data_IF_470824350540
#
_entry.id   IF_470824350540
#
_cell.length_a   1.000
_cell.length_b   1.000
_cell.length_c   1.000
_cell.angle_alpha   90.00
_cell.angle_beta   90.00
_cell.angle_gamma   90.00
#
_symmetry.space_group_name_H-M   'P 1'
#
loop_
_entity.id
_entity.type
_entity.pdbx_description
1 polymer ?
#
# COMPACT_ATOMS: atom_id res chain seq x y z
N UNK A 1 -17.46 -8.07 2.40
CA UNK A 1 -16.36 -7.84 3.42
C UNK A 1 -16.99 -9.02 4.66
N UNK A 2 -15.30 -9.70 4.88
CA UNK A 2 -15.96 -10.86 5.66
C UNK A 2 -15.99 -10.23 7.09
N UNK A 3 -16.93 -10.68 8.13
CA UNK A 3 -17.01 -10.08 9.35
C UNK A 3 -15.89 -9.78 10.13
N UNK A 4 -14.55 -10.62 10.21
CA UNK A 4 -13.49 -10.56 10.79
C UNK A 4 -12.60 -9.21 9.64
N UNK A 5 -12.60 -8.54 8.86
CA UNK A 5 -12.16 -7.68 8.05
C UNK A 5 -12.91 -6.60 9.01
N UNK A 6 -14.35 -6.65 8.75
CA UNK A 6 -14.93 -5.40 9.30
C UNK A 6 -14.64 -5.28 10.66
N UNK A 7 -14.25 -5.56 12.16
CA UNK A 7 -13.84 -5.79 12.86
C UNK A 7 -12.98 -5.40 12.82
N UNK A 8 -11.72 -5.61 12.31
CA UNK A 8 -10.09 -5.12 12.12
C UNK A 8 -10.07 -3.63 11.70
N UNK A 9 -11.19 -3.09 10.65
CA UNK A 9 -11.22 -1.97 10.17
C UNK A 9 -11.62 -1.20 10.98
N UNK A 10 -12.92 -1.51 12.39
CA UNK A 10 -13.79 -0.72 12.58
C UNK A 10 -12.10 -0.43 14.27
N UNK A 11 -11.82 -1.31 14.73
CA UNK A 11 -10.82 -1.39 15.54
C UNK A 11 -9.67 -0.34 15.42
N UNK A 12 -9.06 -0.46 13.99
CA UNK A 12 -8.27 0.89 13.66
C UNK A 12 -8.90 1.72 13.61
N UNK A 13 -10.05 2.16 13.20
CA UNK A 13 -10.28 3.51 13.22
C UNK A 13 -10.15 4.21 14.38
N UNK A 14 -10.46 3.26 15.53
CA UNK A 14 -10.16 3.97 16.93
C UNK A 14 -8.72 4.28 17.74
N UNK A 15 -8.11 3.31 16.77
CA UNK A 15 -6.57 3.99 17.26
C UNK A 15 -6.36 4.84 17.18
N UNK A 16 -5.85 5.80 17.80
CA UNK A 16 -5.42 6.96 17.80
C UNK A 16 -3.57 7.13 17.20
N UNK A 17 -3.10 6.79 18.21
CA UNK A 17 -1.38 6.15 17.44
C UNK A 17 -1.15 5.72 16.82
N UNK A 18 -0.01 6.01 15.76
CA UNK A 18 0.35 5.28 14.28
C UNK A 18 0.71 4.17 15.15
N UNK A 19 1.83 4.08 16.26
CA UNK A 19 2.63 2.92 16.74
C UNK A 19 1.45 2.01 17.48
N UNK A 20 0.70 2.23 17.92
CA UNK A 20 -0.46 1.29 18.53
C UNK A 20 -1.00 0.34 17.16
N UNK A 21 -1.32 0.91 16.01
CA UNK A 21 -2.03 0.91 14.96
C UNK A 21 -0.84 -0.07 14.42
N UNK A 22 0.77 0.10 14.19
CA UNK A 22 1.55 -0.27 13.43
C UNK A 22 1.62 -2.26 14.56
N UNK A 23 1.61 -1.95 15.96
CA UNK A 23 1.66 -3.26 16.67
C UNK A 23 0.34 -4.14 16.52
N UNK A 24 -0.96 -3.37 16.41
CA UNK A 24 -2.21 -4.43 15.98
C UNK A 24 -2.34 -5.11 14.73
N UNK A 25 -1.35 -4.46 13.44
CA UNK A 25 -1.25 -4.95 12.57
C UNK A 25 -0.71 -6.16 12.54
N UNK A 26 0.91 -5.99 13.36
CA UNK A 26 1.98 -7.28 13.75
C UNK A 26 0.47 -8.15 14.73
N UNK A 27 0.60 -7.88 15.40
CA UNK A 27 0.05 -8.93 16.77
C UNK A 27 -0.96 -10.15 15.56
N UNK A 28 -2.03 -8.94 14.48
CA UNK A 28 -2.89 -9.32 14.28
C UNK A 28 -2.89 -10.14 13.02
N UNK A 29 -1.37 -9.87 11.91
CA UNK A 29 -0.77 -10.49 11.01
C UNK A 29 -1.67 -10.21 9.67
N UNK A 30 -2.06 -9.02 9.76
CA UNK A 30 -3.07 -8.57 8.95
C UNK A 30 -2.55 -7.55 7.70
N UNK A 31 -0.81 -7.75 7.67
CA UNK A 31 -0.24 -7.52 6.26
C UNK A 31 0.42 -8.71 6.56
N UNK A 32 1.45 -8.76 4.93
CA UNK A 32 2.39 -10.12 4.69
C UNK A 32 3.16 -9.70 5.28
N UNK A 33 3.79 -8.95 6.21
CA UNK A 33 4.77 -8.53 6.72
C UNK A 33 4.95 -7.46 7.52
N UNK A 34 5.62 -7.29 8.75
CA UNK A 34 6.00 -5.55 9.17
C UNK A 34 7.06 -6.07 9.82
N UNK A 35 8.24 -5.04 9.48
CA UNK A 35 9.79 -5.56 9.83
C UNK A 35 9.54 -4.45 11.45
N UNK A 36 10.86 -4.38 11.82
CA UNK A 36 10.92 -3.73 13.17
C UNK A 36 11.02 -1.80 12.88
N UNK A 37 10.89 -0.93 13.38
CA UNK A 37 10.67 0.17 13.62
C UNK A 37 10.25 1.16 12.47
N UNK A 38 8.82 0.30 11.84
CA UNK A 38 7.62 0.72 11.18
C UNK A 38 6.81 1.45 11.88
N UNK A 39 6.45 1.94 10.95
CA UNK A 39 4.92 3.09 11.21
C UNK A 39 3.82 3.41 10.47
N UNK A 40 3.00 2.77 11.29
CA UNK A 40 1.87 2.85 9.92
C UNK A 40 0.88 4.38 10.40
N UNK A 41 0.76 4.63 9.44
CA UNK A 41 -0.20 6.41 9.66
C UNK A 41 -1.68 6.15 9.30
N UNK A 42 -2.03 5.32 8.13
CA UNK A 42 -3.25 5.32 7.79
C UNK A 42 -4.32 4.46 8.81
N UNK A 43 -5.39 4.89 8.59
CA UNK A 43 -6.67 4.32 9.83
C UNK A 43 -7.10 2.86 8.80
N UNK A 44 -7.22 3.03 7.72
CA UNK A 44 -8.12 2.14 6.81
C UNK A 44 -7.24 0.71 6.82
N UNK A 45 -7.29 -0.59 6.65
CA UNK A 45 -6.89 -1.32 6.50
C UNK A 45 -6.89 -1.60 4.87
N UNK A 46 -6.15 -1.39 4.06
CA UNK A 46 -6.33 -1.98 2.52
C UNK A 46 -7.19 -3.28 2.13
N UNK A 47 -7.81 -3.27 1.56
CA UNK A 47 -8.38 -4.51 0.38
C UNK A 47 -7.10 -5.77 0.34
N UNK A 48 -7.33 -6.57 0.40
CA UNK A 48 -5.77 -7.40 0.20
C UNK A 48 -4.41 -7.07 0.72
N UNK A 49 -4.82 -6.64 1.89
CA UNK A 49 -3.46 -6.04 2.68
C UNK A 49 -2.59 -7.07 2.89
N UNK A 50 -2.86 -8.64 2.85
CA UNK A 50 -2.31 -9.51 2.98
C UNK A 50 -0.92 -9.98 1.61
N UNK A 51 -0.94 -8.87 0.97
CA UNK A 51 -0.16 -8.50 -0.29
C UNK A 51 0.83 -7.38 -0.11
N UNK A 52 0.57 -6.81 1.08
CA UNK A 52 2.13 -5.42 1.29
C UNK A 52 2.52 -6.00 2.54
N UNK A 53 3.74 -6.06 2.07
CA UNK A 53 5.19 -6.16 2.61
C UNK A 53 6.17 -5.13 3.38
N UNK A 54 6.22 -4.67 4.56
CA UNK A 54 6.97 -3.65 5.21
C UNK A 54 8.26 -4.01 5.67
N UNK A 55 9.37 -3.63 5.05
CA UNK A 55 11.04 -4.17 5.79
C UNK A 55 11.16 -3.11 7.01
N UNK A 56 12.55 -3.06 7.18
CA UNK A 56 12.25 -2.59 8.49
C UNK A 56 12.63 -0.93 8.27
N UNK A 57 12.24 -0.21 9.43
CA UNK A 57 12.33 1.46 9.50
C UNK A 57 11.60 2.21 8.09
N UNK A 58 9.96 1.48 7.90
CA UNK A 58 9.35 2.01 6.89
C UNK A 58 8.40 2.40 7.54
N UNK A 59 8.10 4.14 7.02
CA UNK A 59 7.54 5.29 7.46
C UNK A 59 6.29 5.72 6.28
N UNK A 60 5.32 4.96 6.86
CA UNK A 60 3.75 5.23 6.00
C UNK A 60 2.95 6.43 6.47
N UNK A 61 3.30 7.69 6.18
CA UNK A 61 2.38 8.56 6.44
C UNK A 61 0.65 8.45 6.41
N UNK A 62 0.32 9.78 7.29
CA UNK A 62 -1.07 9.59 7.54
C UNK A 62 -2.17 9.49 5.66
N UNK A 63 -2.97 9.47 5.79
CA UNK A 63 -3.61 9.06 4.06
C UNK A 63 -2.87 8.89 2.88
N UNK A 64 -1.87 8.24 3.02
CA UNK A 64 -1.00 7.79 2.39
C UNK A 64 -2.21 6.22 2.19
N UNK A 65 -2.04 5.93 0.59
CA UNK A 65 -2.91 4.35 0.20
C UNK A 65 -1.91 3.90 -0.29
N UNK A 66 -1.78 2.25 0.10
CA UNK A 66 -1.28 1.34 -0.55
C UNK A 66 -2.65 0.57 -1.14
N UNK A 67 -2.49 0.44 -2.45
CA UNK A 67 -3.65 -0.26 -3.25
C UNK A 67 -2.88 -1.90 -3.95
N UNK A 68 -3.19 -2.85 -3.54
CA UNK A 68 -2.91 -3.68 -4.06
C UNK A 68 -3.73 -4.44 -4.87
N UNK A 69 -4.95 -3.81 -5.61
CA UNK A 69 -5.35 -4.03 -6.47
C UNK A 69 -6.40 -2.80 -7.37
N UNK A 70 -7.07 -3.47 -8.34
CA UNK A 70 -7.49 -2.69 -9.09
C UNK A 70 -8.98 -3.33 -10.08
N UNK A 71 -9.98 -2.75 -10.47
CA UNK A 71 -11.03 -3.72 -10.93
C UNK A 71 -11.79 -2.84 -12.27
N UNK A 72 -10.30 -2.34 -13.21
CA UNK A 72 -10.36 -1.87 -14.27
C UNK A 72 -10.67 -3.14 -15.02
N UNK A 73 -10.43 -4.37 -15.15
CA UNK A 73 -10.88 -5.21 -16.27
C UNK A 73 -12.10 -5.74 -15.96
N UNK A 74 -12.67 -5.44 -14.98
CA UNK A 74 -14.22 -5.77 -14.93
C UNK A 74 -14.96 -4.65 -15.36
N UNK A 75 -14.51 -3.58 -15.31
CA UNK A 75 -14.89 -2.01 -16.35
C UNK A 75 -15.05 -2.79 -18.20
N UNK A 76 -13.72 -3.32 -18.12
CA UNK A 76 -13.22 -3.62 -19.68
C UNK A 76 -14.10 -4.52 -20.41
N UNK A 77 -14.05 -5.15 -19.38
CA UNK A 77 -14.87 -6.76 -19.83
C UNK A 77 -16.61 -6.13 -20.19
N UNK A 78 -17.01 -5.01 -19.29
CA UNK A 78 -18.32 -4.87 -20.11
C UNK A 78 -18.19 -3.85 -20.99
N UNK A 79 -17.32 -2.72 -21.43
CA UNK A 79 -17.66 -2.16 -22.68
C UNK A 79 -16.96 -2.49 -23.77
N UNK A 80 -15.83 -3.74 -23.51
CA UNK A 80 -15.67 -4.41 -24.62
C UNK A 80 -15.62 -6.00 -24.55
N UNK A 81 -17.06 -6.50 -24.67
CA UNK A 81 -17.50 -7.92 -24.39
C UNK A 81 -16.70 -8.84 -25.23
N UNK A 82 -16.09 -8.59 -26.55
CA UNK A 82 -15.67 -9.54 -27.24
C UNK A 82 -13.95 -9.74 -26.88
N UNK A 83 -13.64 -8.52 -26.16
CA UNK A 83 -11.97 -9.35 -25.80
C UNK A 83 -11.21 -9.60 -24.50
N UNK A 84 -10.81 -10.24 -24.25
CA UNK A 84 -9.93 -11.29 -23.27
C UNK A 84 -9.43 -10.37 -22.90
N UNK A 85 -9.37 -9.58 -21.50
CA UNK A 85 -9.25 -9.02 -20.71
C UNK A 85 -8.45 -9.72 -19.09
N UNK A 86 -8.79 -11.26 -19.33
CA UNK A 86 -7.95 -12.08 -17.99
C UNK A 86 -9.14 -11.79 -17.07
N UNK A 87 -8.37 -11.98 -16.16
CA UNK A 87 -9.17 -11.96 -14.22
C UNK A 87 -9.93 -10.80 -14.33
N UNK A 88 -11.29 -10.54 -13.50
CA UNK A 88 -11.87 -9.25 -13.11
C UNK A 88 -11.45 -8.27 -12.15
N UNK A 89 -10.68 -9.14 -11.30
CA UNK A 89 -9.52 -7.68 -10.60
C UNK A 89 -8.02 -8.79 -11.05
N UNK A 90 -7.77 -7.04 -11.21
CA UNK A 90 -5.85 -6.76 -10.84
C UNK A 90 -5.23 -6.94 -9.68
N UNK A 91 -4.72 -7.77 -9.42
CA UNK A 91 -3.76 -8.31 -7.72
C UNK A 91 -2.69 -7.84 -7.80
N UNK A 92 -1.45 -7.46 -7.13
CA UNK A 92 -0.50 -7.46 -7.13
C UNK A 92 0.17 -6.68 -5.92
N UNK A 93 1.10 -7.68 -5.36
CA UNK A 93 1.59 -7.29 -4.74
C UNK A 93 2.48 -6.39 -4.35
N UNK A 94 2.80 -5.21 -2.85
CA UNK A 94 3.37 -3.90 -2.40
C UNK A 94 4.51 -4.39 -1.48
N UNK A 95 5.89 -4.04 -2.30
CA UNK A 95 7.29 -4.70 -1.39
C UNK A 95 8.14 -3.43 -1.42
N UNK A 96 7.97 -2.84 0.45
CA UNK A 96 8.54 -1.69 0.92
C UNK A 96 9.96 -1.76 1.65
N UNK A 97 11.15 -2.03 0.64
CA UNK A 97 12.28 -2.43 1.21
C UNK A 97 12.41 -1.51 2.67
N UNK A 98 14.03 -1.69 3.37
CA UNK A 98 14.14 -0.89 4.64
C UNK A 98 14.41 0.64 4.13
N UNK A 99 14.55 1.10 4.99
CA UNK A 99 14.79 2.66 5.33
C UNK A 99 13.58 3.66 3.96
N UNK A 100 12.21 3.29 3.95
CA UNK A 100 11.45 4.13 3.30
C UNK A 100 10.28 4.80 4.08
N UNK A 101 10.58 6.19 3.18
CA UNK A 101 9.50 7.09 3.75
C UNK A 101 8.75 7.20 2.53
N UNK A 102 7.30 6.90 2.83
CA UNK A 102 6.12 7.34 1.90
C UNK A 102 4.63 8.68 2.54
N UNK A 103 5.32 9.33 2.01
CA UNK A 103 4.33 10.65 2.22
C UNK A 103 3.13 11.03 2.65
N UNK A 104 2.53 11.94 3.16
CA UNK A 104 1.44 12.05 3.11
C UNK A 104 0.45 12.27 1.78
N UNK A 105 -0.68 11.57 1.41
CA UNK A 105 -1.47 11.44 -0.04
C UNK A 105 -0.94 10.63 -0.78
N UNK A 106 0.66 10.16 -0.46
CA UNK A 106 1.12 9.51 -1.67
C UNK A 106 0.28 8.05 -1.74
N UNK A 107 0.06 7.44 -3.38
CA UNK A 107 -0.74 6.84 -3.80
C UNK A 107 0.49 5.71 -4.35
N UNK A 108 0.50 4.37 -3.86
CA UNK A 108 1.40 2.96 -4.29
C UNK A 108 0.10 2.15 -4.99
N UNK A 109 0.64 1.61 -6.04
CA UNK A 109 -0.55 1.03 -7.18
C UNK A 109 0.06 -0.42 -7.17
N UNK A 110 -0.65 -1.83 -7.42
CA UNK A 110 -0.46 -2.77 -7.44
C UNK A 110 0.43 -3.45 -8.27
N UNK A 111 1.89 -4.19 -7.72
CA UNK A 111 2.54 -4.59 -8.23
C UNK A 111 4.11 -3.66 -8.09
N UNK A 112 4.18 -2.93 -7.12
CA UNK A 112 5.26 -2.36 -6.86
C UNK A 112 6.32 -2.53 -6.36
N UNK A 113 7.38 -2.40 -6.42
CA UNK A 113 8.90 -2.70 -5.33
C UNK A 113 9.27 -1.19 -5.22
N UNK A 114 9.48 -0.78 -3.94
CA UNK A 114 10.18 0.44 -3.65
C UNK A 114 11.46 -0.29 -2.89
N UNK A 115 12.43 0.22 -3.30
CA UNK A 115 13.77 -0.17 -3.30
C UNK A 115 14.28 0.65 -1.74
N UNK A 116 15.64 0.41 -0.84
CA UNK A 116 15.53 0.80 0.01
C UNK A 116 15.99 1.85 0.21
N UNK A 117 16.14 3.05 0.80
CA UNK A 117 16.71 4.41 1.14
C UNK A 117 15.83 5.45 0.62
N UNK A 118 15.01 5.10 0.13
CA UNK A 118 13.77 5.98 -0.48
C UNK A 118 12.84 6.97 0.15
N UNK A 119 12.02 7.92 -0.69
CA UNK A 119 11.55 8.87 0.11
C UNK A 119 10.71 9.17 -1.44
N UNK A 120 9.24 9.09 -0.91
CA UNK A 120 8.09 9.29 -1.66
C UNK A 120 7.05 10.18 -1.09
N UNK A 121 7.79 11.02 -1.51
CA UNK A 121 7.02 12.80 -1.91
C UNK A 121 5.37 12.93 -1.71
N UNK A 122 5.10 13.44 -1.09
CA UNK A 122 3.58 13.75 -0.91
C UNK A 122 2.66 13.90 -2.37
N UNK A 123 1.80 13.30 -2.26
CA UNK A 123 1.13 13.55 -3.10
C UNK A 123 1.33 12.74 -4.04
N UNK A 124 2.51 11.98 -4.46
CA UNK A 124 3.02 11.35 -5.54
C UNK A 124 2.26 9.88 -5.74
N UNK A 125 2.02 9.45 -7.23
CA UNK A 125 1.85 8.29 -7.81
C UNK A 125 2.76 7.46 -8.14
N UNK A 126 2.87 6.58 -7.52
CA UNK A 126 4.02 5.29 -8.01
C UNK A 126 3.13 4.39 -8.29
N UNK A 127 3.56 4.08 -9.76
CA UNK A 127 2.78 2.85 -10.75
C UNK A 127 3.69 1.71 -11.26
N UNK A 128 4.95 1.90 -10.86
CA UNK A 128 6.10 1.13 -11.29
C UNK A 128 7.03 1.12 -9.92
N UNK A 129 8.53 -0.06 -10.72
CA UNK A 129 9.02 0.21 -9.11
C UNK A 129 9.96 1.26 -8.74
N UNK A 130 10.48 1.15 -7.68
CA UNK A 130 11.46 2.12 -8.04
C UNK A 130 12.74 1.59 -7.34
N UNK A 131 14.04 2.22 -7.85
CA UNK A 131 15.24 1.64 -7.41
C UNK A 131 15.42 2.15 -5.99
N UNK A 132 16.54 1.63 -5.59
CA UNK A 132 17.43 2.12 -4.15
C UNK A 132 17.66 3.49 -4.72
N UNK A 133 17.94 4.28 -2.94
CA UNK A 133 18.17 5.71 -3.07
C UNK A 133 17.82 6.40 -4.19
N UNK A 134 16.13 6.59 -3.96
CA UNK A 134 16.00 7.51 -5.21
C UNK A 134 14.87 8.42 -4.14
N UNK A 135 14.23 9.60 -4.70
CA UNK A 135 13.89 10.46 -4.07
C UNK A 135 12.78 11.03 -5.35
N UNK A 136 11.53 10.50 -5.21
CA UNK A 136 10.52 10.09 -6.47
C UNK A 136 9.28 11.16 -5.73
N UNK A 137 8.61 11.69 -6.98
CA UNK A 137 7.66 13.25 -7.15
C UNK A 137 6.74 12.81 -7.96
N UNK A 138 5.80 13.43 -7.97
CA UNK A 138 4.34 13.46 -8.70
C UNK A 138 3.64 12.41 -9.64
N UNK A 139 2.70 12.68 -10.38
CA UNK A 139 2.17 11.53 -11.00
C UNK A 139 2.03 11.45 -12.70
N UNK A 140 2.96 10.44 -12.96
CA UNK A 140 3.67 9.41 -12.23
C UNK A 140 4.61 10.06 -11.73
N UNK A 141 4.70 8.91 -10.52
CA UNK A 141 6.16 9.32 -9.76
C UNK A 141 7.33 9.44 -10.43
N UNK A 142 8.37 10.23 -10.19
CA UNK A 142 9.64 10.62 -11.34
C UNK A 142 10.65 10.49 -10.40
N UNK A 143 12.08 10.34 -10.32
CA UNK A 143 13.44 10.78 -9.70
C UNK A 143 12.96 12.82 -9.84
N UNK A 144 13.57 13.28 -8.26
CA UNK A 144 13.90 14.64 -8.22
C UNK A 144 15.35 14.80 -7.84
#
# INVERSE_FOLDING_TARGET
>A
MTPARLYHSLRMLLIRSSSKRTRYLKKHRLLASIGEKCYWGPKLIPLYSELIKLHNNVVIHKKAKLIPHDVINTFLKRALPEENFGSNERIGCIEIMDNVYVAMNAVILPDVRIGKNCIISAGSVVSSDIPETYIVAGNPAKDI
#
